data_IF_650490267227
#
_entry.id   IF_650490267227
#
_cell.length_a   1.000
_cell.length_b   1.000
_cell.length_c   1.000
_cell.angle_alpha   90.00
_cell.angle_beta   90.00
_cell.angle_gamma   90.00
#
_symmetry.space_group_name_H-M   'P 1'
#
loop_
_entity.id
_entity.type
_entity.pdbx_description
1 polymer ?
#
# COMPACT_ATOMS: atom_id res chain seq x y z
N UNK A 1 -20.78 3.22 -15.00
CA UNK A 1 -19.18 3.99 -14.73
C UNK A 1 -18.10 3.57 -13.22
N UNK A 2 -17.16 2.86 -13.35
CA UNK A 2 -16.49 2.08 -12.15
C UNK A 2 -15.20 2.58 -11.81
N UNK A 3 -14.97 2.14 -10.65
CA UNK A 3 -13.15 2.02 -10.63
C UNK A 3 -12.77 0.62 -10.63
N UNK A 4 -11.50 0.84 -11.81
CA UNK A 4 -10.88 -0.86 -11.67
C UNK A 4 -9.96 -0.48 -10.59
N UNK A 5 -9.77 -1.43 -9.34
CA UNK A 5 -9.08 -1.61 -8.20
C UNK A 5 -8.66 -2.95 -8.30
N UNK A 6 -6.97 -3.21 -7.82
CA UNK A 6 -6.31 -4.30 -7.32
C UNK A 6 -6.39 -3.96 -5.88
N UNK A 7 -6.95 -5.65 -5.36
CA UNK A 7 -7.11 -5.86 -4.08
C UNK A 7 -6.18 -6.38 -3.66
N UNK A 8 -5.33 -6.38 -2.82
CA UNK A 8 -4.10 -6.97 -2.19
C UNK A 8 -4.73 -7.05 -0.59
N UNK A 9 -4.44 -8.63 -0.45
CA UNK A 9 -4.43 -9.57 1.13
C UNK A 9 -2.72 -9.06 1.50
N UNK A 10 -2.66 -8.42 2.55
CA UNK A 10 -0.96 -8.25 2.95
C UNK A 10 -0.98 -9.70 3.62
N UNK A 11 -1.59 -10.39 4.09
CA UNK A 11 -1.11 -11.51 4.73
C UNK A 11 -0.18 -11.67 5.99
N UNK A 12 0.83 -11.00 5.94
CA UNK A 12 1.89 -11.33 6.75
C UNK A 12 2.20 -9.72 7.08
N UNK A 13 2.57 -9.15 8.61
CA UNK A 13 2.50 -7.79 8.37
C UNK A 13 4.02 -7.52 8.59
N UNK A 14 4.91 -8.77 9.16
CA UNK A 14 6.68 -8.46 9.58
C UNK A 14 7.20 -9.91 9.23
N UNK A 15 8.00 -10.06 8.05
CA UNK A 15 7.95 -9.02 7.50
C UNK A 15 7.14 -9.28 5.69
N UNK A 16 6.60 -7.96 5.57
CA UNK A 16 5.37 -7.96 4.67
C UNK A 16 6.24 -7.64 3.02
N UNK A 17 5.40 -8.35 2.67
CA UNK A 17 6.01 -8.26 1.06
C UNK A 17 5.54 -6.79 0.32
N UNK A 18 6.81 -5.92 0.41
CA UNK A 18 6.71 -4.41 -0.57
C UNK A 18 6.41 -4.95 -1.75
N UNK A 19 6.97 -5.79 -2.19
CA UNK A 19 7.66 -6.01 -3.97
C UNK A 19 5.54 -5.93 -4.19
N UNK A 20 5.02 -6.67 -4.07
CA UNK A 20 3.85 -6.89 -4.53
C UNK A 20 3.04 -5.30 -4.49
N UNK A 21 2.94 -4.83 -3.52
CA UNK A 21 2.17 -3.66 -3.50
C UNK A 21 3.05 -2.67 -4.40
N UNK A 22 4.19 -2.70 -4.43
CA UNK A 22 5.12 -1.77 -5.01
C UNK A 22 4.48 -1.62 -6.71
N UNK A 23 4.48 -3.00 -7.05
CA UNK A 23 4.47 -3.40 -8.37
C UNK A 23 2.47 -2.87 -8.94
N UNK A 24 1.49 -2.86 -8.01
CA UNK A 24 0.48 -3.04 -8.03
C UNK A 24 0.15 -1.17 -8.27
N UNK A 25 1.39 -0.93 -6.81
CA UNK A 25 1.25 1.27 -6.92
C UNK A 25 1.59 1.23 -8.12
N UNK A 26 2.99 0.93 -8.64
CA UNK A 26 3.27 1.02 -10.15
C UNK A 26 2.40 1.24 -11.12
N UNK A 27 1.55 0.20 -11.23
CA UNK A 27 1.10 0.13 -12.55
C UNK A 27 -0.30 0.86 -12.12
N UNK A 28 -1.17 1.49 -11.14
CA UNK A 28 -2.41 1.97 -11.42
C UNK A 28 -2.20 3.56 -10.76
N UNK A 29 -0.34 3.76 -10.17
CA UNK A 29 -0.62 5.03 -9.61
C UNK A 29 -1.41 5.49 -8.42
N UNK A 30 -1.92 4.86 -8.20
CA UNK A 30 -2.90 4.99 -6.47
C UNK A 30 -2.81 3.99 -5.56
N UNK A 31 -2.57 4.41 -3.95
CA UNK A 31 -2.81 3.62 -3.20
C UNK A 31 -3.80 3.87 -2.06
N UNK A 32 -4.76 2.93 -1.36
CA UNK A 32 -5.85 3.09 -0.48
C UNK A 32 -5.08 1.78 0.47
N UNK A 33 -5.02 2.12 2.14
CA UNK A 33 -4.63 1.44 2.70
C UNK A 33 -5.89 1.29 4.28
N UNK A 34 -6.00 0.24 4.36
CA UNK A 34 -7.74 0.08 5.37
C UNK A 34 -7.14 -0.83 6.82
N UNK A 35 -7.15 -0.22 7.49
CA UNK A 35 -7.16 -1.21 8.62
C UNK A 35 -7.96 -1.48 9.81
N UNK A 36 -8.14 -1.90 10.85
CA UNK A 36 -8.95 -1.54 12.04
C UNK A 36 -8.57 -0.77 13.03
N UNK A 37 -7.33 -0.55 13.32
CA UNK A 37 -5.97 -0.26 14.19
C UNK A 37 -6.25 1.29 14.38
N UNK A 38 -5.81 2.12 15.45
CA UNK A 38 -5.93 3.26 15.26
C UNK A 38 -4.95 3.55 13.99
N UNK A 39 -5.05 4.27 13.79
CA UNK A 39 -4.63 5.25 12.36
C UNK A 39 -2.82 5.91 12.55
N UNK A 40 -2.92 6.49 13.93
CA UNK A 40 -2.09 7.07 14.92
C UNK A 40 -0.79 6.32 14.61
N UNK A 41 0.22 6.19 14.27
CA UNK A 41 1.15 4.94 14.73
C UNK A 41 0.72 2.85 14.41
N UNK A 42 -0.34 3.17 13.36
CA UNK A 42 -0.58 2.08 13.10
C UNK A 42 0.35 1.63 11.52
N UNK A 43 -0.02 0.01 11.37
CA UNK A 43 0.95 -0.28 10.26
C UNK A 43 0.79 0.64 9.01
N UNK A 44 -0.13 1.29 8.29
CA UNK A 44 -0.48 1.93 7.64
C UNK A 44 0.27 2.97 7.27
N UNK A 45 0.74 3.29 8.18
CA UNK A 45 1.70 4.40 8.23
C UNK A 45 3.21 4.23 7.54
N UNK A 46 3.24 2.86 7.95
CA UNK A 46 4.53 2.12 7.43
C UNK A 46 4.34 1.60 6.18
N UNK A 47 3.51 1.19 5.88
CA UNK A 47 2.55 0.98 4.44
C UNK A 47 3.15 1.95 3.56
N UNK A 48 2.50 3.41 4.01
CA UNK A 48 2.48 4.63 2.81
C UNK A 48 3.68 4.76 3.05
N UNK A 49 4.54 4.83 4.19
CA UNK A 49 6.10 5.44 4.12
C UNK A 49 6.81 5.16 3.23
N UNK A 50 6.82 3.50 3.04
CA UNK A 50 7.32 2.53 2.43
C UNK A 50 7.53 2.45 0.92
N UNK A 51 5.97 2.66 0.59
CA UNK A 51 5.59 3.02 -0.96
C UNK A 51 5.96 4.32 -1.46
N UNK A 52 5.54 5.61 -0.76
CA UNK A 52 5.85 6.95 -1.11
C UNK A 52 7.61 6.68 -1.33
N UNK A 53 8.50 6.19 -0.54
CA UNK A 53 9.93 5.99 -0.86
C UNK A 53 10.71 5.46 -1.88
N UNK A 54 9.57 4.53 -2.54
CA UNK A 54 9.34 3.23 -3.67
C UNK A 54 8.97 3.63 -4.85
N UNK A 55 8.09 4.71 -4.29
CA UNK A 55 6.97 4.97 -5.96
C UNK A 55 7.11 6.57 -5.90
N UNK A 56 7.63 7.19 -5.10
CA UNK A 56 7.75 8.70 -5.30
C UNK A 56 7.52 9.55 -7.00
N UNK A 57 8.08 9.06 -8.21
CA UNK A 57 7.54 9.41 -9.27
C UNK A 57 6.53 8.91 -10.38
N UNK A 58 5.75 8.00 -9.22
CA UNK A 58 4.76 7.48 -10.15
C UNK A 58 3.21 7.38 -9.11
N UNK A 59 3.25 7.89 -7.91
CA UNK A 59 2.45 8.58 -6.65
C UNK A 59 2.16 10.35 -7.35
#
# INVERSE_FOLDING_TARGET
EGISCELIDLKTLIPWDKETVEASVKKTGRLLISHEAPVTGGFGAEISASILERCFSRV
#
